data_IF_347026782117
#
_entry.id   IF_347026782117
#
_cell.length_a   1.000
_cell.length_b   1.000
_cell.length_c   1.000
_cell.angle_alpha   90.00
_cell.angle_beta   90.00
_cell.angle_gamma   90.00
#
_symmetry.space_group_name_H-M   'P 1'
#
loop_
_entity.id
_entity.type
_entity.pdbx_description
1 polymer ?
#
# COMPACT_ATOMS: atom_id res chain seq x y z
N UNK A 1 -16.97 -58.31 9.68
CA UNK A 1 -17.11 -57.30 10.72
C UNK A 1 -16.23 -56.47 9.51
N UNK A 2 -16.84 -55.44 8.50
CA UNK A 2 -15.66 -54.85 8.11
C UNK A 2 -15.51 -53.38 8.38
N UNK A 3 -14.55 -53.14 8.74
CA UNK A 3 -13.59 -51.70 8.61
C UNK A 3 -13.50 -50.91 7.63
N UNK A 4 -14.47 -50.19 7.90
CA UNK A 4 -14.08 -48.70 6.88
C UNK A 4 -13.29 -48.07 7.46
N UNK A 5 -12.37 -47.68 6.64
CA UNK A 5 -11.27 -46.92 6.71
C UNK A 5 -11.61 -45.21 7.15
N UNK A 6 -11.26 -44.48 7.97
CA UNK A 6 -12.12 -43.40 8.65
C UNK A 6 -11.51 -42.72 7.34
N UNK A 7 -12.71 -41.23 7.34
CA UNK A 7 -12.40 -40.35 6.53
C UNK A 7 -11.48 -39.32 6.39
N UNK A 8 -10.47 -39.45 5.66
CA UNK A 8 -9.13 -38.38 5.48
C UNK A 8 -9.45 -36.98 4.92
N UNK A 9 -9.69 -36.31 6.45
CA UNK A 9 -10.01 -34.97 6.19
C UNK A 9 -8.58 -34.45 5.39
N UNK A 10 -9.13 -33.65 4.03
CA UNK A 10 -8.21 -33.16 3.07
C UNK A 10 -6.71 -32.52 4.27
N UNK A 11 -5.88 -32.35 3.09
CA UNK A 11 -4.55 -31.92 4.32
C UNK A 11 -4.70 -30.19 4.16
N UNK A 12 -4.12 -30.07 5.64
CA UNK A 12 -4.16 -28.10 5.93
C UNK A 12 -3.61 -27.19 4.91
N UNK A 13 -3.62 -27.23 4.12
CA UNK A 13 -2.60 -26.28 2.90
C UNK A 13 -3.99 -25.33 2.38
N UNK A 14 -5.27 -25.85 2.37
CA UNK A 14 -6.44 -24.58 2.31
C UNK A 14 -6.53 -23.02 3.04
N UNK A 15 -6.21 -23.59 4.45
CA UNK A 15 -6.24 -21.60 5.36
C UNK A 15 -4.79 -21.37 5.10
N UNK A 16 -3.90 -21.61 5.00
CA UNK A 16 -2.57 -21.22 4.90
C UNK A 16 -2.93 -20.01 3.40
N UNK A 17 -2.78 -20.53 2.05
CA UNK A 17 -3.77 -19.91 0.91
C UNK A 17 -4.53 -18.83 1.25
N UNK A 18 -5.55 -19.07 2.11
CA UNK A 18 -6.65 -18.43 2.23
C UNK A 18 -6.30 -16.87 2.92
N UNK A 19 -5.45 -17.35 3.99
CA UNK A 19 -4.86 -16.21 4.67
C UNK A 19 -3.60 -15.04 4.34
N UNK A 20 -2.75 -15.80 3.35
CA UNK A 20 -2.08 -14.81 2.54
C UNK A 20 -2.60 -14.05 1.97
N UNK A 21 -3.47 -14.45 0.47
CA UNK A 21 -4.57 -14.10 0.06
C UNK A 21 -5.19 -13.33 0.68
N UNK A 22 -5.54 -12.99 1.67
CA UNK A 22 -6.40 -11.84 2.29
C UNK A 22 -5.20 -11.20 2.29
N UNK A 23 -4.06 -11.19 3.35
CA UNK A 23 -2.90 -10.32 3.64
C UNK A 23 -2.79 -9.74 2.50
N UNK A 24 -2.69 -10.19 1.04
CA UNK A 24 -2.28 -9.74 -0.04
C UNK A 24 -3.14 -8.56 -0.14
N UNK A 25 -4.15 -8.80 -0.22
CA UNK A 25 -5.38 -8.41 -0.75
C UNK A 25 -5.49 -6.84 -0.12
N UNK A 26 -5.36 -7.09 1.77
CA UNK A 26 -5.61 -5.90 2.74
C UNK A 26 -4.25 -5.10 2.72
N UNK A 27 -3.25 -6.12 2.20
CA UNK A 27 -1.91 -4.87 1.68
C UNK A 27 -2.01 -4.02 0.76
N UNK A 28 -2.69 -4.59 -0.42
CA UNK A 28 -3.04 -3.84 -1.48
C UNK A 28 -3.82 -2.50 -1.26
N UNK A 29 -5.10 -2.95 -0.19
CA UNK A 29 -5.71 -2.04 -0.10
C UNK A 29 -5.61 -1.10 0.39
N UNK A 30 -4.47 -1.22 1.75
CA UNK A 30 -3.96 -0.12 2.51
C UNK A 30 -2.91 0.91 1.51
N UNK A 31 -2.26 0.18 0.22
CA UNK A 31 -1.20 0.55 -0.43
C UNK A 31 -2.49 2.01 -1.06
N UNK A 32 -3.50 1.26 -1.87
CA UNK A 32 -4.06 2.41 -2.10
C UNK A 32 -4.94 3.35 -1.63
N UNK A 33 -4.91 3.13 -0.16
CA UNK A 33 -5.55 4.21 0.39
C UNK A 33 -4.29 5.51 1.18
N UNK A 34 -3.28 5.15 0.89
CA UNK A 34 -2.23 5.48 0.65
C UNK A 34 -1.77 6.63 0.00
N UNK A 35 -1.70 5.72 -1.17
CA UNK A 35 -1.70 6.42 -2.79
C UNK A 35 -2.98 7.91 -2.71
N UNK A 36 -4.34 6.80 -2.57
CA UNK A 36 -5.25 8.17 -2.38
C UNK A 36 -5.30 9.35 -1.56
N UNK A 37 -4.70 9.34 -0.48
CA UNK A 37 -4.88 10.28 0.58
C UNK A 37 -3.90 10.97 0.22
N UNK A 38 -2.77 10.56 -0.49
CA UNK A 38 -1.19 11.76 -0.27
C UNK A 38 -1.69 12.41 -1.97
N UNK A 39 -2.72 12.14 -3.07
CA UNK A 39 -2.91 12.87 -4.54
C UNK A 39 -3.63 13.58 -4.06
N UNK A 40 -4.64 14.09 -2.75
CA UNK A 40 -5.35 14.66 -2.28
C UNK A 40 -5.21 16.27 -2.96
N UNK A 41 -5.89 17.37 -3.50
CA UNK A 41 -5.49 18.14 -3.39
C UNK A 41 -5.30 18.72 -2.26
N UNK A 42 -3.94 20.27 -2.17
CA UNK A 42 -3.56 21.01 -0.97
C UNK A 42 -3.61 22.23 -1.17
N UNK A 43 -4.71 23.11 -1.03
CA UNK A 43 -5.38 24.50 -1.70
C UNK A 43 -4.84 24.99 -0.40
N UNK A 44 -3.99 26.69 -0.41
CA UNK A 44 -4.01 27.15 0.96
C UNK A 44 -4.91 28.92 0.03
N UNK A 45 -5.57 29.84 0.47
CA UNK A 45 -6.12 31.06 -0.05
C UNK A 45 -4.88 32.29 -1.06
N UNK A 46 -3.99 31.49 -0.84
CA UNK A 46 -2.86 32.75 -1.46
C UNK A 46 -1.82 31.56 -2.31
N UNK A 47 -2.34 30.37 -2.00
CA UNK A 47 -1.66 29.40 -3.57
C UNK A 47 -2.11 28.52 -3.42
N UNK A 48 -2.25 27.64 -5.11
CA UNK A 48 -2.13 26.32 -5.19
C UNK A 48 -0.94 25.53 -5.14
N UNK A 49 -1.15 24.50 -4.01
CA UNK A 49 0.20 24.00 -3.21
C UNK A 49 0.16 22.25 -4.65
N UNK A 50 -1.29 21.85 -5.24
CA UNK A 50 -1.41 20.89 -6.04
C UNK A 50 -1.59 19.77 -5.39
N UNK A 51 -0.95 18.38 -5.12
CA UNK A 51 -0.68 17.36 -4.25
C UNK A 51 0.28 17.04 -3.50
N UNK A 52 -0.21 16.58 -2.55
CA UNK A 52 0.93 16.03 -1.30
C UNK A 52 2.55 15.44 -1.68
N UNK A 53 2.31 14.56 -3.09
CA UNK A 53 3.17 13.86 -3.53
C UNK A 53 3.65 14.45 -5.06
N UNK A 54 3.17 15.31 -5.38
CA UNK A 54 3.45 16.21 -6.45
C UNK A 54 4.46 17.09 -6.00
N UNK A 55 4.23 17.75 -5.15
CA UNK A 55 4.99 18.71 -4.12
C UNK A 55 6.16 18.45 -3.55
N UNK A 56 6.57 17.24 -2.91
CA UNK A 56 7.68 16.59 -2.80
C UNK A 56 8.14 16.44 -3.85
N UNK A 57 7.62 16.26 -4.60
CA UNK A 57 8.59 14.83 -6.06
C UNK A 57 9.38 16.20 -6.92
N UNK A 58 8.19 16.97 -7.50
CA UNK A 58 8.88 18.29 -8.26
C UNK A 58 9.35 19.45 -7.85
N UNK A 59 9.97 19.01 -6.11
CA UNK A 59 10.29 20.15 -5.40
C UNK A 59 9.98 21.60 -4.98
N UNK A 60 8.77 21.85 -5.23
CA UNK A 60 8.08 23.20 -5.00
C UNK A 60 8.80 24.13 -3.85
N UNK A 61 8.65 25.70 -4.09
CA UNK A 61 8.77 25.97 -2.90
C UNK A 61 7.68 26.96 -2.61
N UNK A 62 7.72 27.17 -1.06
CA UNK A 62 6.42 27.97 -0.75
C UNK A 62 6.92 29.44 -1.17
N UNK A 63 5.56 30.21 -1.55
CA UNK A 63 5.47 32.10 -1.80
C UNK A 63 4.83 32.39 -0.18
N UNK A 64 5.53 32.79 0.34
CA UNK A 64 5.52 33.54 1.50
C UNK A 64 5.04 35.16 1.23
N UNK A 65 4.00 35.40 1.80
CA UNK A 65 3.13 37.23 1.71
C UNK A 65 4.54 37.76 2.50
N UNK A 66 5.03 38.67 1.47
CA UNK A 66 6.30 39.57 2.10
C UNK A 66 5.90 40.75 3.29
N UNK A 67 4.59 41.06 3.01
CA UNK A 67 3.79 41.70 3.80
C UNK A 67 2.50 41.70 4.38
N UNK A 68 2.42 40.81 5.33
CA UNK A 68 1.19 40.79 5.95
C UNK A 68 0.38 41.97 6.60
N UNK A 69 0.53 42.50 6.56
CA UNK A 69 0.19 44.24 7.32
C UNK A 69 -0.99 44.79 6.04
N UNK A 70 0.08 44.77 4.69
CA UNK A 70 -0.87 44.86 3.33
C UNK A 70 -1.18 43.33 2.49
N UNK A 71 -1.54 42.47 2.56
CA UNK A 71 -1.85 41.64 2.06
C UNK A 71 -2.52 42.47 0.66
N UNK A 72 -2.56 41.01 -0.73
CA UNK A 72 -2.66 41.43 -1.79
C UNK A 72 -4.33 41.45 -2.35
N UNK A 73 -4.83 42.16 -3.06
CA UNK A 73 -6.34 41.99 -3.07
C UNK A 73 -7.21 40.96 -2.73
N UNK A 74 -7.91 40.61 -2.18
CA UNK A 74 -8.79 39.56 -1.95
C UNK A 74 -8.49 38.53 -0.61
N UNK A 75 -7.13 39.12 0.20
CA UNK A 75 -6.81 37.82 1.02
C UNK A 75 -7.04 39.18 2.36
N UNK A 76 -6.85 38.23 3.43
CA UNK A 76 -7.09 39.12 4.61
C UNK A 76 -5.54 38.68 5.52
N UNK A 77 -5.44 39.97 6.24
CA UNK A 77 -4.03 39.78 7.29
C UNK A 77 -3.76 38.39 8.11
N UNK A 78 -5.10 38.41 8.31
CA UNK A 78 -4.69 36.47 9.31
C UNK A 78 -5.01 35.64 8.48
N UNK A 79 -5.39 35.67 6.72
CA UNK A 79 -5.49 34.38 6.17
C UNK A 79 -3.41 34.75 5.40
N UNK A 80 -2.98 35.87 4.99
CA UNK A 80 -1.30 36.05 5.19
C UNK A 80 -0.85 35.65 5.74
N UNK A 81 -0.98 35.76 7.48
CA UNK A 81 0.08 35.40 8.38
C UNK A 81 -0.19 34.13 8.90
N UNK A 82 -1.40 33.34 9.08
CA UNK A 82 -1.51 31.70 8.61
C UNK A 82 -0.77 31.26 7.83
N UNK A 83 -1.11 31.53 6.24
CA UNK A 83 -0.04 30.82 5.12
C UNK A 83 1.62 30.78 5.83
N UNK A 84 1.86 32.07 6.07
CA UNK A 84 3.63 32.44 6.76
C UNK A 84 3.51 31.16 7.60
N UNK A 85 2.76 31.15 8.10
CA UNK A 85 2.91 30.21 9.70
C UNK A 85 2.73 28.65 8.99
N UNK A 86 2.08 28.61 8.62
CA UNK A 86 1.79 26.96 8.20
C UNK A 86 2.41 26.99 6.57
N UNK A 87 3.15 26.91 6.06
CA UNK A 87 3.84 26.98 4.85
C UNK A 87 2.72 25.47 4.05
N UNK A 88 2.80 25.77 2.72
CA UNK A 88 2.43 24.46 1.99
C UNK A 88 3.22 23.70 1.93
N UNK A 89 4.73 23.61 2.28
CA UNK A 89 5.86 22.22 2.27
C UNK A 89 5.12 21.57 3.27
N UNK A 90 4.97 22.06 5.09
CA UNK A 90 4.94 22.18 5.87
C UNK A 90 3.69 21.23 6.11
N UNK A 91 2.38 21.39 5.57
CA UNK A 91 1.42 20.81 5.20
C UNK A 91 1.28 19.43 4.60
N UNK A 92 1.94 19.50 3.11
CA UNK A 92 2.48 18.52 1.96
C UNK A 92 3.01 17.75 2.58
N UNK A 93 3.88 17.79 3.28
CA UNK A 93 4.78 16.93 4.13
C UNK A 93 4.40 16.07 5.52
N UNK A 94 3.16 16.94 6.15
CA UNK A 94 2.55 16.47 7.48
C UNK A 94 1.36 15.45 6.62
N UNK A 95 1.15 15.85 5.48
CA UNK A 95 0.14 14.68 4.88
C UNK A 95 1.21 13.47 3.67
N UNK A 96 2.28 13.80 3.62
CA UNK A 96 2.53 12.72 2.53
C UNK A 96 3.50 11.70 3.18
N UNK A 97 3.69 11.98 4.77
CA UNK A 97 4.43 11.34 5.53
C UNK A 97 3.86 10.15 5.70
N UNK A 98 2.05 9.61 6.63
CA UNK A 98 1.45 9.14 6.98
C UNK A 98 0.95 8.41 5.56
N UNK A 99 0.51 9.07 4.33
CA UNK A 99 0.55 8.93 3.46
C UNK A 99 1.37 7.52 2.36
N UNK A 100 2.71 8.16 2.44
CA UNK A 100 3.58 7.44 2.03
C UNK A 100 3.95 5.87 3.08
N UNK A 101 3.76 6.21 4.20
CA UNK A 101 3.69 5.26 5.13
C UNK A 101 2.87 3.99 5.04
N UNK A 102 1.39 4.12 4.80
CA UNK A 102 0.44 3.18 4.19
C UNK A 102 0.55 2.82 2.79
N UNK A 103 1.40 3.55 1.65
CA UNK A 103 1.66 3.20 0.26
C UNK A 103 2.96 1.90 0.78
N UNK A 104 4.09 2.80 0.97
CA UNK A 104 4.90 1.58 1.14
C UNK A 104 4.75 0.58 1.69
N UNK A 105 4.27 0.52 3.32
CA UNK A 105 4.38 -0.39 4.02
C UNK A 105 3.03 -1.31 3.82
N UNK A 106 1.49 -0.45 2.93
CA UNK A 106 0.68 -2.37 2.01
C UNK A 106 1.44 -2.48 1.26
N UNK A 107 2.25 -1.78 0.55
CA UNK A 107 2.99 -2.68 -0.77
C UNK A 107 3.76 -3.75 0.03
N UNK A 108 4.77 -3.36 0.53
CA UNK A 108 5.56 -4.58 1.10
C UNK A 108 5.10 -5.74 1.64
N UNK A 109 3.92 -5.69 2.26
CA UNK A 109 3.13 -6.20 3.29
C UNK A 109 2.59 -7.52 2.10
N UNK A 110 2.18 -6.55 1.57
CA UNK A 110 0.88 -7.13 -0.36
C UNK A 110 2.06 -7.94 -0.87
N UNK A 111 3.39 -7.69 -1.32
CA UNK A 111 4.28 -8.29 -2.04
C UNK A 111 5.02 -9.19 -1.18
N UNK A 112 5.13 -9.38 -0.55
CA UNK A 112 5.69 -10.62 0.91
C UNK A 112 4.66 -11.40 0.83
N UNK A 113 3.73 -11.66 1.16
CA UNK A 113 2.16 -12.47 1.03
C UNK A 113 2.09 -12.96 -0.36
N UNK A 114 2.24 -12.03 -1.27
CA UNK A 114 2.13 -12.83 -2.58
C UNK A 114 3.10 -13.73 -3.16
N UNK A 115 4.35 -13.03 -2.78
CA UNK A 115 5.51 -13.89 -2.60
C UNK A 115 5.37 -15.62 -2.42
N UNK A 116 5.51 -15.39 -1.03
CA UNK A 116 4.98 -16.71 0.09
C UNK A 116 3.99 -17.59 -1.18
N UNK A 117 2.95 -17.13 -1.44
CA UNK A 117 2.17 -17.82 -2.29
C UNK A 117 2.77 -18.57 -3.69
N UNK A 118 3.22 -17.84 -3.70
CA UNK A 118 3.75 -18.09 -5.39
C UNK A 118 5.58 -18.85 -5.48
N UNK A 119 5.94 -18.64 -3.82
CA UNK A 119 6.84 -19.72 -3.91
C UNK A 119 6.13 -20.99 -3.38
N UNK A 120 5.50 -20.77 -2.19
CA UNK A 120 4.86 -22.80 -2.66
C UNK A 120 3.95 -23.30 -3.65
N UNK A 121 3.84 -22.00 -4.40
CA UNK A 121 2.76 -23.01 -5.63
C UNK A 121 4.31 -23.36 -6.66
N UNK A 122 5.22 -22.59 -7.00
CA UNK A 122 6.65 -22.69 -7.68
C UNK A 122 6.83 -24.43 -7.33
N UNK A 123 7.06 -24.57 -5.78
CA UNK A 123 7.50 -25.49 -5.35
C UNK A 123 6.88 -26.87 -5.11
N UNK A 124 5.37 -26.69 -5.10
CA UNK A 124 5.02 -27.85 -5.10
C UNK A 124 4.80 -28.56 -6.97
N UNK A 125 4.81 -27.20 -7.84
CA UNK A 125 4.90 -27.32 -9.05
C UNK A 125 6.23 -28.32 -9.51
N UNK A 126 7.14 -27.65 -9.04
CA UNK A 126 8.82 -28.42 -9.58
C UNK A 126 9.01 -29.51 -8.82
N UNK A 127 8.40 -29.86 -7.74
CA UNK A 127 7.84 -31.35 -7.10
C UNK A 127 7.26 -32.63 -7.88
N UNK A 128 6.16 -31.94 -8.07
CA UNK A 128 5.08 -32.61 -9.09
C UNK A 128 5.81 -32.97 -10.53
N UNK A 129 6.52 -32.17 -11.32
CA UNK A 129 7.29 -31.90 -12.05
C UNK A 129 8.21 -33.96 -12.49
N UNK A 130 9.51 -33.44 -11.36
CA UNK A 130 10.01 -34.04 -11.17
C UNK A 130 10.02 -35.51 -11.02
N UNK A 131 8.96 -36.15 -9.77
CA UNK A 131 8.98 -37.39 -10.32
C UNK A 131 8.53 -38.15 -10.84
N UNK A 132 9.26 -39.47 -11.60
CA UNK A 132 8.62 -40.08 -12.38
C UNK A 132 7.45 -40.71 -12.06
N UNK A 133 6.45 -41.40 -12.81
CA UNK A 133 5.41 -41.92 -12.16
C UNK A 133 5.81 -42.91 -11.23
N UNK A 134 5.92 -43.54 -10.13
CA UNK A 134 5.74 -44.94 -9.75
C UNK A 134 5.19 -46.11 -10.49
N UNK A 135 5.88 -46.79 -11.20
CA UNK A 135 5.27 -47.90 -11.76
C UNK A 135 4.60 -48.92 -10.36
N UNK A 136 3.36 -49.00 -10.12
CA UNK A 136 2.92 -49.75 -9.56
C UNK A 136 2.79 -51.65 -10.56
N UNK A 137 3.95 -52.56 -10.10
CA UNK A 137 3.66 -53.84 -10.51
C UNK A 137 2.91 -54.16 -9.58
N UNK A 138 1.88 -54.60 -10.22
CA UNK A 138 0.92 -55.76 -9.28
C UNK A 138 1.28 -56.96 -8.66
N UNK A 139 0.93 -57.71 -7.61
CA UNK A 139 1.93 -58.96 -7.58
C UNK A 139 0.44 -59.89 -8.29
N UNK A 140 1.17 -60.52 -9.11
CA UNK A 140 1.03 -61.61 -9.85
C UNK A 140 0.30 -63.04 -9.22
#
# INVERSE_FOLDING_TARGET
MTNDPAPQTPPGGSMIHSITVVVAALGLLVALGGIWWGTRPLSTPVQDCGTSFSFLLDGRLNVFVQDPANPPEGITTEEAQANNADPCQERAANRARPAGALAIGGTLVGAAAAAVDLGVRGLRWFRTTRMPPVRSHGPI
#
